data_IF_598799367488
#
_entry.id   IF_598799367488
#
_cell.length_a   1.000
_cell.length_b   1.000
_cell.length_c   1.000
_cell.angle_alpha   90.00
_cell.angle_beta   90.00
_cell.angle_gamma   90.00
#
_symmetry.space_group_name_H-M   'P 1'
#
loop_
_entity.id
_entity.type
_entity.pdbx_description
1 polymer ?
#
# COMPACT_ATOMS: atom_id res chain seq x y z
N UNK A 1 19.92 -15.62 -7.47
CA UNK A 1 19.67 -14.04 -7.04
C UNK A 1 17.62 -14.09 -7.76
N UNK A 2 17.96 -14.48 -8.96
CA UNK A 2 16.77 -14.50 -9.48
C UNK A 2 15.57 -14.92 -8.74
N UNK A 3 15.99 -15.78 -7.70
CA UNK A 3 14.58 -16.35 -7.09
C UNK A 3 14.40 -15.79 -5.59
N UNK A 4 15.31 -15.02 -5.32
CA UNK A 4 15.15 -14.68 -3.68
C UNK A 4 14.28 -13.36 -4.29
N UNK A 5 14.52 -12.36 -5.32
CA UNK A 5 14.10 -11.02 -5.81
C UNK A 5 12.61 -11.55 -6.23
N UNK A 6 12.20 -12.64 -6.67
CA UNK A 6 10.72 -12.92 -6.93
C UNK A 6 10.33 -13.38 -5.82
N UNK A 7 10.60 -13.69 -4.89
CA UNK A 7 10.04 -13.88 -3.50
C UNK A 7 10.19 -12.87 -2.68
N UNK A 8 11.03 -12.25 -2.65
CA UNK A 8 10.71 -10.56 -2.06
C UNK A 8 9.05 -9.89 -2.62
N UNK A 9 9.44 -10.20 -4.06
CA UNK A 9 7.89 -9.45 -4.98
C UNK A 9 7.14 -10.15 -4.42
N UNK A 10 6.85 -11.61 -4.06
CA UNK A 10 5.99 -12.23 -3.61
C UNK A 10 4.99 -11.77 -2.03
N UNK A 11 6.15 -11.56 -1.40
CA UNK A 11 6.29 -11.09 -0.21
C UNK A 11 5.28 -9.72 -0.01
N UNK A 12 5.79 -9.38 -0.66
CA UNK A 12 5.42 -7.88 -0.85
C UNK A 12 4.27 -7.16 -1.65
N UNK A 13 3.25 -8.19 -2.45
CA UNK A 13 2.41 -8.37 -3.04
C UNK A 13 1.41 -8.68 -1.76
N UNK A 14 1.75 -10.01 -1.33
CA UNK A 14 0.72 -10.64 -0.66
C UNK A 14 0.55 -9.56 0.81
N UNK A 15 1.43 -9.06 1.36
CA UNK A 15 1.28 -7.54 2.70
C UNK A 15 0.65 -6.85 2.31
N UNK A 16 0.49 -6.42 0.46
CA UNK A 16 -0.46 -5.20 -0.33
C UNK A 16 -1.36 -5.47 -0.48
N UNK A 17 -1.82 -6.77 -0.60
CA UNK A 17 -2.78 -7.08 -0.86
C UNK A 17 -3.84 -7.67 0.28
N UNK A 18 -3.43 -7.65 1.79
CA UNK A 18 -3.73 -7.81 2.80
C UNK A 18 -4.53 -6.29 3.40
N UNK A 19 -3.26 -5.34 3.21
CA UNK A 19 -3.60 -4.09 3.32
C UNK A 19 -4.31 -3.85 2.25
N UNK A 20 -4.77 -3.92 1.06
CA UNK A 20 -6.16 -3.40 0.29
C UNK A 20 -7.44 -4.18 0.53
N UNK A 21 -7.06 -5.49 1.13
CA UNK A 21 -8.55 -5.86 2.07
C UNK A 21 -9.21 -5.80 3.36
N UNK A 22 -8.01 -4.71 4.20
CA UNK A 22 -8.59 -4.79 5.45
C UNK A 22 -9.71 -3.78 5.28
N UNK A 23 -10.50 -3.87 6.36
CA UNK A 23 -11.80 -3.14 6.37
C UNK A 23 -11.22 -1.72 7.43
N UNK A 24 -11.51 0.03 6.78
CA UNK A 24 -11.38 0.78 7.18
C UNK A 24 -12.37 1.31 8.07
N UNK A 25 -13.38 0.49 8.38
CA UNK A 25 -14.84 0.65 9.49
C UNK A 25 -14.02 0.98 10.99
N UNK A 26 -14.71 2.40 11.63
CA UNK A 26 -14.37 2.50 13.33
C UNK A 26 -12.96 2.46 13.20
N UNK A 27 -11.95 3.36 12.72
CA UNK A 27 -10.39 3.56 13.26
C UNK A 27 -10.25 4.55 13.88
N UNK A 28 -9.40 4.42 15.16
CA UNK A 28 -8.97 5.69 15.71
C UNK A 28 -8.53 6.38 14.66
N UNK A 29 -7.61 7.59 15.79
CA UNK A 29 -6.92 8.65 14.70
C UNK A 29 -5.55 8.03 14.88
N UNK A 30 -5.25 7.45 15.90
CA UNK A 30 -3.80 6.31 15.32
C UNK A 30 -3.77 5.49 14.91
N UNK A 31 -4.95 4.14 15.12
CA UNK A 31 -5.25 3.78 13.27
C UNK A 31 -5.06 4.07 12.21
N UNK A 32 -5.64 5.11 12.26
CA UNK A 32 -5.14 5.82 10.82
C UNK A 32 -3.92 6.11 10.15
N UNK A 33 -3.11 6.57 11.25
CA UNK A 33 -1.86 7.46 10.95
C UNK A 33 -0.93 6.10 10.66
N UNK A 34 -1.45 4.75 12.20
CA UNK A 34 0.13 3.61 11.67
C UNK A 34 -0.59 3.48 10.09
N UNK A 35 -1.81 3.30 9.53
CA UNK A 35 -2.57 2.68 8.59
C UNK A 35 -1.97 3.29 7.12
N UNK A 36 -1.62 5.11 7.36
CA UNK A 36 -0.97 5.73 6.49
C UNK A 36 0.22 5.41 5.90
N UNK A 37 1.10 5.52 7.50
CA UNK A 37 2.76 5.55 7.21
C UNK A 37 2.78 3.53 6.78
N UNK A 38 2.12 2.87 6.56
CA UNK A 38 2.21 1.38 6.66
C UNK A 38 1.84 1.25 4.92
N UNK A 39 1.53 1.90 5.04
CA UNK A 39 1.05 2.27 3.01
C UNK A 39 1.41 2.74 2.39
N UNK A 40 2.43 3.81 3.14
CA UNK A 40 3.61 4.16 2.39
C UNK A 40 4.59 3.47 2.12
N UNK A 41 4.52 3.04 3.18
CA UNK A 41 5.91 1.89 3.38
C UNK A 41 5.60 0.71 2.24
N UNK A 42 4.55 0.37 2.05
CA UNK A 42 4.30 -0.88 1.22
C UNK A 42 4.47 -0.06 -0.35
N UNK A 43 4.49 1.18 -0.99
CA UNK A 43 4.51 1.82 -1.70
C UNK A 43 5.80 2.32 -2.54
N UNK A 44 6.73 2.02 -1.56
CA UNK A 44 8.38 2.82 -1.47
C UNK A 44 9.29 1.28 -1.69
N UNK A 45 8.55 0.21 -1.16
CA UNK A 45 9.00 -0.99 -0.98
C UNK A 45 8.94 -1.49 -2.54
N UNK A 46 7.50 -1.33 -2.75
CA UNK A 46 7.02 -2.13 -4.48
C UNK A 46 7.46 -1.16 -5.22
N UNK A 47 7.94 0.17 -5.02
CA UNK A 47 8.32 1.01 -5.98
C UNK A 47 9.89 0.84 -6.47
N UNK A 48 10.49 0.40 -5.64
CA UNK A 48 11.61 -0.22 -5.40
C UNK A 48 12.19 -1.92 -6.72
N UNK A 49 11.22 -2.68 -6.45
CA UNK A 49 11.25 -3.77 -7.02
C UNK A 49 11.05 -3.37 -8.30
N UNK A 50 9.71 -2.36 -8.80
CA UNK A 50 9.04 -2.14 -9.66
C UNK A 50 10.42 -1.30 -10.79
N UNK A 51 11.34 -0.72 -10.32
CA UNK A 51 12.03 0.28 -11.21
C UNK A 51 13.09 -0.74 -12.09
N UNK A 52 13.42 -1.93 -11.50
CA UNK A 52 14.38 -2.78 -11.53
C UNK A 52 13.24 -4.15 -12.67
N UNK A 53 12.37 -4.04 -12.41
CA UNK A 53 11.41 -5.33 -12.85
C UNK A 53 10.80 -4.91 -13.93
N UNK A 54 9.79 -3.58 -13.81
CA UNK A 54 9.35 -2.88 -14.73
C UNK A 54 7.79 -3.86 -14.60
N UNK A 55 7.46 -4.81 -13.83
CA UNK A 55 6.07 -5.25 -13.72
C UNK A 55 5.05 -4.56 -13.57
N UNK A 56 4.30 -4.69 -14.69
CA UNK A 56 2.64 -4.00 -14.80
C UNK A 56 1.88 -4.21 -13.75
N UNK A 57 2.01 -5.45 -12.90
CA UNK A 57 1.54 -5.85 -11.94
C UNK A 57 1.48 -4.94 -10.36
N UNK A 58 3.11 -5.02 -10.09
CA UNK A 58 3.25 -4.23 -9.41
C UNK A 58 2.80 -2.79 -9.51
N UNK A 59 2.77 -1.99 -10.74
CA UNK A 59 2.20 -0.53 -10.82
C UNK A 59 0.84 -0.80 -10.73
N UNK A 60 -0.35 -1.74 -10.80
CA UNK A 60 -1.60 -2.15 -10.10
C UNK A 60 -2.05 -2.10 -8.98
N UNK A 61 -0.61 -2.46 -8.59
CA UNK A 61 -1.01 -3.29 -6.80
C UNK A 61 -0.68 -1.36 -5.53
N UNK A 62 0.37 -1.27 -6.37
CA UNK A 62 0.63 0.56 -6.03
C UNK A 62 -0.37 1.76 -6.38
N UNK A 63 -1.07 1.64 -7.28
CA UNK A 63 -2.77 2.19 -7.60
C UNK A 63 -3.53 2.00 -6.51
N UNK A 64 -3.90 0.73 -6.29
CA UNK A 64 -5.13 0.49 -4.99
C UNK A 64 -4.64 1.00 -4.01
N UNK A 65 -3.19 0.63 -3.43
CA UNK A 65 -2.86 1.27 -2.22
C UNK A 65 -2.56 2.37 -1.92
N UNK A 66 -2.54 3.37 -3.33
CA UNK A 66 -2.85 4.89 -2.81
C UNK A 66 -3.56 5.26 -2.68
N UNK A 67 -4.65 4.77 -3.55
CA UNK A 67 -6.05 5.10 -3.60
C UNK A 67 -6.61 5.30 -2.19
N UNK A 68 -6.22 3.76 -1.41
CA UNK A 68 -6.96 3.62 -0.01
C UNK A 68 -6.25 4.60 0.89
N UNK A 69 -4.77 4.73 0.87
CA UNK A 69 -4.34 5.64 1.39
C UNK A 69 -4.62 7.19 1.44
N UNK A 70 -5.10 7.41 0.32
CA UNK A 70 -5.75 9.05 -0.12
C UNK A 70 -7.05 8.83 0.48
N UNK A 71 -7.46 7.98 1.00
CA UNK A 71 -9.29 7.88 1.46
C UNK A 71 -8.85 7.98 3.22
N UNK A 72 -7.47 7.10 3.52
CA UNK A 72 -7.40 7.24 4.89
C UNK A 72 -6.97 8.91 5.47
N UNK A 73 -6.22 9.20 4.90
CA UNK A 73 -5.36 10.73 4.65
C UNK A 73 -6.48 11.76 5.07
N UNK A 74 -7.90 12.20 3.72
CA UNK A 74 -8.56 12.81 3.93
C UNK A 74 -9.59 12.79 4.96
N UNK A 75 -9.67 11.22 5.90
CA UNK A 75 -10.56 11.65 7.13
C UNK A 75 -9.29 11.56 8.06
N UNK A 76 -8.17 11.71 7.89
CA UNK A 76 -7.21 12.38 9.20
C UNK A 76 -6.98 13.85 8.72
N UNK A 77 -7.06 14.51 7.76
CA UNK A 77 -6.75 15.75 7.56
C UNK A 77 -8.42 16.40 7.65
N UNK A 78 -9.60 15.68 7.89
CA UNK A 78 -10.63 16.08 8.27
C UNK A 78 -11.17 17.14 6.75
N UNK A 79 -10.92 16.83 5.59
CA UNK A 79 -11.47 16.67 4.47
C UNK A 79 -13.10 15.65 3.77
N UNK A 80 -13.29 16.34 3.79
CA UNK A 80 -14.80 15.90 3.02
C UNK A 80 -14.89 14.78 2.15
N UNK A 81 -15.42 13.49 2.23
CA UNK A 81 -15.60 12.65 1.69
C UNK A 81 -16.49 12.66 -0.05
N UNK A 82 -15.53 13.72 -0.68
CA UNK A 82 -16.12 13.63 -1.98
C UNK A 82 -15.38 13.19 -2.91
#
# INVERSE_FOLDING_TARGET
>A
MLTLKKKQQMELLEKAQEFIGRKMSNMSTSDRVEASREAKSLILSINEIYKETKDPNLMEVMKEVTVKKKKIEKRLNGVPLV
#
